data_IF_725847472456
#
_entry.id   IF_725847472456
#
_cell.length_a   1.000
_cell.length_b   1.000
_cell.length_c   1.000
_cell.angle_alpha   90.00
_cell.angle_beta   90.00
_cell.angle_gamma   90.00
#
_symmetry.space_group_name_H-M   'P 1'
#
loop_
_entity.id
_entity.type
_entity.pdbx_description
1 polymer ?
#
# COMPACT_ATOMS: atom_id res chain seq x y z
N UNK A 1 -39.95 -6.67 -14.08
CA UNK A 1 -38.82 -5.69 -15.49
C UNK A 1 -38.03 -6.51 -15.59
N UNK A 2 -36.67 -5.73 -16.89
CA UNK A 2 -35.50 -6.87 -16.86
C UNK A 2 -34.56 -6.47 -16.00
N UNK A 3 -33.55 -6.97 -15.08
CA UNK A 3 -31.95 -7.28 -14.93
C UNK A 3 -31.80 -5.96 -15.60
N UNK A 4 -31.09 -4.83 -14.80
CA UNK A 4 -30.34 -3.59 -14.93
C UNK A 4 -28.91 -3.48 -15.11
N UNK A 5 -28.39 -3.06 -16.43
CA UNK A 5 -27.19 -3.51 -16.48
C UNK A 5 -26.22 -3.46 -15.90
N UNK A 6 -24.78 -3.92 -15.68
CA UNK A 6 -23.91 -3.70 -14.47
C UNK A 6 -23.10 -2.11 -15.26
N UNK A 7 -22.73 -1.41 -14.07
CA UNK A 7 -22.30 0.30 -14.87
C UNK A 7 -20.44 -0.08 -15.31
N UNK A 8 -20.00 -1.30 -15.21
CA UNK A 8 -18.88 -1.39 -15.23
C UNK A 8 -17.93 -0.58 -14.25
N UNK A 9 -17.89 0.65 -13.77
CA UNK A 9 -16.99 1.53 -13.16
C UNK A 9 -16.38 0.69 -12.08
N UNK A 10 -16.56 -0.74 -11.79
CA UNK A 10 -15.64 -1.88 -10.86
C UNK A 10 -14.69 -1.75 -12.32
N UNK A 11 -15.10 -2.11 -13.52
CA UNK A 11 -13.71 -2.33 -14.62
C UNK A 11 -13.11 -1.33 -14.17
N UNK A 12 -13.60 0.12 -14.56
CA UNK A 12 -13.13 1.54 -15.00
C UNK A 12 -12.34 1.94 -13.75
N UNK A 13 -12.65 1.26 -12.22
CA UNK A 13 -11.78 1.77 -11.62
C UNK A 13 -10.14 0.43 -11.49
N UNK A 14 -10.52 -0.86 -11.97
CA UNK A 14 -9.43 -1.50 -12.43
C UNK A 14 -8.46 -1.35 -13.59
N UNK A 15 -9.10 -0.59 -14.69
CA UNK A 15 -8.13 0.23 -15.68
C UNK A 15 -7.97 1.45 -15.42
N UNK A 16 -8.33 2.02 -14.06
CA UNK A 16 -7.79 3.57 -13.72
C UNK A 16 -6.34 2.66 -12.64
N UNK A 17 -6.18 1.89 -12.24
CA UNK A 17 -5.45 0.91 -11.27
C UNK A 17 -4.24 0.71 -12.03
N UNK A 18 -4.48 0.39 -13.41
CA UNK A 18 -4.01 0.16 -14.36
C UNK A 18 -3.26 1.89 -15.14
N UNK A 19 -4.06 2.69 -14.76
CA UNK A 19 -3.68 4.15 -14.95
C UNK A 19 -3.15 4.69 -14.06
N UNK A 20 -3.03 4.17 -13.18
CA UNK A 20 -2.01 4.83 -11.38
C UNK A 20 -1.00 3.98 -11.24
N UNK A 21 -0.76 2.62 -12.27
CA UNK A 21 0.88 1.81 -12.04
C UNK A 21 1.61 2.41 -13.04
N UNK A 22 1.43 3.37 -13.64
CA UNK A 22 2.50 3.86 -14.45
C UNK A 22 3.82 4.18 -13.88
N UNK A 23 4.93 3.45 -14.02
CA UNK A 23 5.93 3.54 -13.76
C UNK A 23 6.10 4.78 -14.04
N UNK A 24 6.40 6.02 -13.20
CA UNK A 24 6.74 7.50 -13.53
C UNK A 24 8.22 6.98 -14.15
N UNK A 25 7.96 7.31 -15.19
CA UNK A 25 9.12 7.61 -16.37
C UNK A 25 10.11 8.89 -15.94
N UNK A 26 11.04 8.72 -14.97
CA UNK A 26 11.51 9.86 -14.46
C UNK A 26 12.08 10.74 -16.05
N UNK A 27 11.73 11.60 -16.29
CA UNK A 27 12.62 12.52 -17.42
C UNK A 27 14.11 12.80 -17.35
N UNK A 28 14.76 11.63 -18.06
CA UNK A 28 16.36 11.87 -18.37
C UNK A 28 16.74 13.36 -18.85
N UNK A 29 16.76 14.75 -17.85
CA UNK A 29 17.24 15.58 -18.40
C UNK A 29 18.98 15.61 -18.31
N UNK A 30 19.19 15.57 -19.82
CA UNK A 30 20.95 16.34 -19.90
C UNK A 30 20.93 17.82 -19.72
N UNK A 31 21.91 17.93 -18.86
CA UNK A 31 22.57 19.38 -18.76
C UNK A 31 22.22 20.00 -19.90
N UNK A 32 22.90 21.45 -19.69
CA UNK A 32 23.96 22.35 -19.22
C UNK A 32 23.26 23.68 -18.25
N UNK A 33 23.58 23.65 -17.50
CA UNK A 33 24.74 24.92 -16.51
C UNK A 33 23.17 26.19 -16.15
N UNK A 34 22.67 25.90 -14.34
CA UNK A 34 22.62 27.13 -13.69
C UNK A 34 23.00 26.59 -11.97
N UNK A 35 24.36 26.92 -11.95
CA UNK A 35 24.70 26.83 -10.06
C UNK A 35 23.81 27.81 -9.27
N UNK A 36 22.28 27.21 -9.34
CA UNK A 36 21.77 27.73 -8.48
C UNK A 36 21.79 26.07 -6.65
N UNK A 37 22.41 26.40 -5.61
CA UNK A 37 22.33 25.63 -4.31
C UNK A 37 21.19 24.97 -4.04
N UNK A 38 20.93 23.99 -4.72
CA UNK A 38 20.03 23.08 -3.88
C UNK A 38 19.96 23.15 -2.70
N UNK A 39 20.21 23.77 -1.87
CA UNK A 39 19.40 23.49 -0.51
C UNK A 39 18.03 23.11 -0.24
N UNK A 40 17.87 22.01 0.59
CA UNK A 40 17.06 21.01 0.97
C UNK A 40 16.17 21.63 1.62
N UNK A 41 14.85 22.36 1.85
CA UNK A 41 14.16 23.48 2.87
C UNK A 41 12.97 22.59 3.57
N UNK A 42 13.42 21.76 4.60
CA UNK A 42 12.27 21.03 5.05
C UNK A 42 11.35 22.20 6.22
N UNK A 43 9.95 21.97 6.31
CA UNK A 43 8.81 22.77 7.04
C UNK A 43 9.21 21.75 8.48
N UNK A 44 9.90 22.19 9.61
CA UNK A 44 9.58 21.89 10.75
C UNK A 44 7.99 21.97 11.14
N UNK A 45 7.55 20.60 11.79
CA UNK A 45 6.49 21.54 12.55
C UNK A 45 6.50 22.16 13.90
N UNK A 46 6.03 23.15 14.27
CA UNK A 46 6.52 24.51 15.27
C UNK A 46 7.16 23.82 16.55
N UNK A 47 6.97 22.41 17.02
CA UNK A 47 6.95 21.20 18.04
C UNK A 47 8.71 20.35 17.86
N UNK A 48 9.25 20.56 16.84
CA UNK A 48 10.12 19.79 16.66
C UNK A 48 11.46 20.40 17.03
N UNK A 49 12.43 20.08 18.22
CA UNK A 49 13.82 20.87 18.62
C UNK A 49 14.25 20.57 17.48
N UNK A 50 15.55 21.82 17.85
CA UNK A 50 16.52 21.83 16.53
C UNK A 50 17.92 20.65 17.32
N UNK A 51 17.36 20.71 18.58
CA UNK A 51 18.66 19.73 18.89
C UNK A 51 17.69 18.23 19.12
N UNK A 52 16.73 17.88 18.49
CA UNK A 52 16.13 16.24 18.99
C UNK A 52 16.56 15.72 17.61
N UNK A 53 17.88 14.97 17.27
CA UNK A 53 18.06 14.23 16.40
C UNK A 53 16.71 13.52 15.73
N UNK A 54 15.97 12.58 16.61
CA UNK A 54 15.25 11.58 16.04
C UNK A 54 13.62 12.61 16.02
N UNK A 55 13.49 13.53 16.02
CA UNK A 55 12.53 14.41 15.62
C UNK A 55 12.69 14.85 14.24
N UNK A 56 14.19 15.40 13.97
CA UNK A 56 14.34 15.50 12.70
C UNK A 56 14.45 14.51 11.38
N UNK A 57 14.59 13.12 12.11
CA UNK A 57 14.61 11.99 11.20
C UNK A 57 13.53 11.51 11.19
N UNK A 58 12.53 11.64 12.16
CA UNK A 58 11.22 11.37 11.62
C UNK A 58 10.27 12.61 11.04
N UNK A 59 10.46 14.08 10.65
CA UNK A 59 9.95 15.25 9.97
C UNK A 59 10.64 14.54 8.77
N UNK A 60 12.00 14.39 8.38
CA UNK A 60 12.67 13.85 7.05
C UNK A 60 11.74 12.84 6.25
N UNK A 61 12.05 12.09 7.17
CA UNK A 61 11.21 10.83 6.81
C UNK A 61 9.16 10.81 6.38
N UNK A 62 9.11 11.40 7.66
CA UNK A 62 7.29 11.21 6.76
C UNK A 62 7.09 12.34 5.46
N UNK A 63 7.95 13.49 5.63
CA UNK A 63 7.99 14.74 4.19
C UNK A 63 8.09 13.66 3.13
N UNK A 64 9.13 12.92 3.46
CA UNK A 64 9.40 11.86 2.11
C UNK A 64 8.32 10.93 1.57
N UNK A 65 7.69 10.44 3.13
CA UNK A 65 6.17 9.59 2.62
C UNK A 65 5.30 10.21 2.03
N UNK A 66 5.21 11.55 1.99
CA UNK A 66 4.05 12.50 1.58
C UNK A 66 4.43 12.89 0.58
N UNK A 67 5.52 13.34 0.09
CA UNK A 67 5.81 13.85 -1.18
C UNK A 67 5.58 13.34 -2.35
N UNK A 68 4.76 14.07 -2.76
CA UNK A 68 4.03 13.59 -4.63
C UNK A 68 5.59 13.61 -5.13
N UNK A 69 6.57 14.27 -5.21
CA UNK A 69 7.96 14.46 -6.30
C UNK A 69 9.10 13.51 -4.59
N UNK A 70 8.85 12.18 -4.87
CA UNK A 70 9.90 11.46 -4.24
C UNK A 70 11.25 11.66 -5.00
N UNK A 71 12.15 12.21 -4.08
CA UNK A 71 13.82 12.35 -5.01
C UNK A 71 14.78 11.72 -4.78
N UNK A 72 15.53 11.05 -5.37
CA UNK A 72 17.10 10.47 -4.59
C UNK A 72 17.76 11.48 -3.66
N UNK A 73 17.61 12.45 -3.95
CA UNK A 73 18.35 13.88 -3.08
C UNK A 73 17.51 13.23 -1.77
N UNK A 74 16.20 13.61 -1.70
CA UNK A 74 15.57 13.30 -0.02
C UNK A 74 15.73 12.13 0.00
N UNK A 75 16.14 11.06 -0.10
CA UNK A 75 16.61 9.74 0.59
C UNK A 75 17.85 9.58 0.85
N UNK A 76 18.90 10.17 0.40
CA UNK A 76 20.15 10.20 0.30
C UNK A 76 20.28 11.50 1.42
N UNK A 77 19.45 12.54 1.56
CA UNK A 77 19.64 13.03 3.22
C UNK A 77 18.64 12.48 3.93
N UNK A 78 17.66 11.54 4.07
CA UNK A 78 17.52 10.88 5.34
C UNK A 78 18.88 9.97 5.54
N UNK A 79 19.58 9.36 4.74
CA UNK A 79 20.75 8.40 5.06
C UNK A 79 22.21 9.13 5.83
N UNK A 80 21.49 10.44 5.12
CA UNK A 80 23.02 11.07 5.86
C UNK A 80 22.94 11.71 6.87
N UNK A 81 21.42 11.62 7.23
CA UNK A 81 21.10 11.65 9.01
C UNK A 81 21.31 11.18 9.68
N UNK A 82 21.09 9.61 9.70
CA UNK A 82 20.81 8.14 10.37
C UNK A 82 22.66 8.04 10.74
N UNK A 83 23.23 8.56 9.55
CA UNK A 83 24.99 8.18 9.48
C UNK A 83 25.50 9.88 10.18
N UNK A 84 25.06 10.89 10.47
CA UNK A 84 25.12 11.60 11.19
C UNK A 84 25.06 11.19 12.81
N UNK A 85 23.84 10.41 13.08
CA UNK A 85 23.46 10.00 14.02
C UNK A 85 23.96 9.14 14.75
N UNK A 86 24.43 8.20 13.76
CA UNK A 86 25.14 6.63 14.16
C UNK A 86 27.00 7.12 14.88
N UNK A 87 27.57 8.34 13.63
CA UNK A 87 28.68 8.78 14.11
C UNK A 87 28.54 9.52 15.55
N UNK A 88 27.65 10.26 15.72
CA UNK A 88 27.50 11.25 17.05
C UNK A 88 27.37 9.92 18.49
N UNK A 89 26.53 8.84 18.29
CA UNK A 89 26.53 8.34 19.34
C UNK A 89 27.70 7.09 19.41
N UNK A 90 28.52 6.82 18.34
CA UNK A 90 29.81 6.04 18.59
C UNK A 90 30.51 7.00 18.73
N UNK A 91 30.53 8.09 18.93
CA UNK A 91 31.52 8.80 19.66
C UNK A 91 31.31 9.36 20.75
N UNK A 92 29.92 9.18 21.76
CA UNK A 92 30.06 9.22 22.89
C UNK A 92 30.19 7.79 23.69
N UNK A 93 29.83 6.84 22.85
CA UNK A 93 30.31 5.55 23.49
C UNK A 93 31.88 5.56 23.73
N UNK A 94 32.31 6.12 22.50
CA UNK A 94 34.07 5.70 22.81
C UNK A 94 34.66 6.80 23.87
N UNK A 95 34.24 7.71 24.00
CA UNK A 95 34.55 9.00 24.94
C UNK A 95 33.99 8.16 26.57
N UNK A 96 33.20 7.85 26.53
CA UNK A 96 32.30 7.07 27.98
C UNK A 96 33.04 6.09 28.31
N UNK A 97 33.11 4.79 27.57
CA UNK A 97 34.44 3.89 27.30
C UNK A 97 36.04 4.69 28.11
N UNK A 98 36.28 5.36 27.16
CA UNK A 98 37.59 6.11 27.42
C UNK A 98 37.72 6.88 28.69
N UNK A 99 37.22 7.14 29.29
CA UNK A 99 36.66 7.87 30.78
C UNK A 99 36.89 7.07 31.93
N UNK A 100 36.40 5.92 31.32
CA UNK A 100 36.68 4.50 32.56
C UNK A 100 37.99 4.06 32.79
N UNK A 101 38.89 4.23 31.51
CA UNK A 101 39.80 3.15 31.74
C UNK A 101 41.17 4.39 32.12
N UNK A 102 41.14 5.48 32.27
CA UNK A 102 41.62 6.44 32.93
C UNK A 102 41.55 6.84 34.13
N UNK A 103 40.44 6.54 35.01
CA UNK A 103 40.10 6.69 36.38
C UNK A 103 40.68 6.39 36.98
N UNK A 104 41.56 5.18 36.94
CA UNK A 104 41.79 4.05 37.74
C UNK A 104 43.30 3.42 37.46
N UNK A 105 44.09 4.58 36.74
CA UNK A 105 45.63 4.71 36.85
C UNK A 105 46.33 5.92 37.00
N UNK A 106 46.64 6.11 38.38
CA UNK A 106 47.42 7.25 38.64
C UNK A 106 47.78 8.74 38.10
N UNK A 107 47.47 9.47 39.51
CA UNK A 107 47.98 11.01 39.46
C UNK A 107 49.48 11.38 38.75
N UNK A 108 49.81 11.80 38.02
CA UNK A 108 50.83 12.49 37.75
C UNK A 108 50.47 13.71 36.65
N UNK A 109 50.93 15.07 37.19
CA UNK A 109 50.98 16.50 36.00
C UNK A 109 51.64 15.77 35.35
N UNK A 110 51.91 16.22 33.95
CA UNK A 110 53.02 16.86 32.84
C UNK A 110 52.52 17.20 31.77
N UNK A 111 53.05 18.62 31.30
CA UNK A 111 52.63 19.79 30.32
C UNK A 111 53.11 18.69 29.19
N UNK A 112 52.08 19.89 28.06
CA UNK A 112 53.16 19.90 27.07
C UNK A 112 51.58 19.20 25.53
N UNK A 113 51.70 20.92 25.34
CA UNK A 113 50.75 21.04 23.92
C UNK A 113 50.85 20.60 22.63
N UNK A 114 49.58 20.21 22.25
CA UNK A 114 49.31 20.13 20.41
C UNK A 114 48.00 19.57 20.39
N UNK A 115 47.33 20.06 20.01
CA UNK A 115 46.01 19.82 19.55
C UNK A 115 44.67 20.35 20.36
N UNK A 116 44.37 21.53 20.12
CA UNK A 116 43.05 22.63 20.40
C UNK A 116 42.52 23.17 19.28
N UNK A 117 42.03 22.62 18.52
CA UNK A 117 40.80 23.03 17.37
C UNK A 117 39.58 21.35 17.52
N UNK A 118 39.47 21.36 18.68
CA UNK A 118 38.63 20.18 18.20
C UNK A 118 37.39 21.12 18.86
N UNK A 119 36.51 21.11 17.44
CA UNK A 119 35.37 22.94 17.96
C UNK A 119 34.47 22.04 18.71
N UNK A 120 34.28 23.16 20.03
CA UNK A 120 33.06 22.88 20.73
C UNK A 120 31.83 23.05 20.12
N UNK A 121 31.40 22.24 19.12
CA UNK A 121 30.37 22.08 18.94
C UNK A 121 29.12 21.60 19.84
N UNK A 122 28.32 22.40 20.68
CA UNK A 122 27.10 22.40 21.79
C UNK A 122 26.96 21.41 21.35
N UNK A 123 26.99 20.26 22.20
CA UNK A 123 27.19 18.65 22.46
C UNK A 123 25.75 18.26 23.40
N UNK A 124 24.67 19.28 22.98
CA UNK A 124 23.57 19.15 24.00
C UNK A 124 22.41 19.00 22.91
N UNK A 125 22.83 17.74 22.05
CA UNK A 125 21.70 17.07 20.92
C UNK A 125 21.45 15.98 22.01
N UNK A 126 19.95 15.60 22.14
CA UNK A 126 19.77 13.81 22.76
C UNK A 126 19.77 13.08 21.54
N UNK A 127 20.27 12.27 21.62
CA UNK A 127 20.65 11.02 21.07
C UNK A 127 19.96 9.50 21.64
N UNK A 128 18.91 9.55 21.49
CA UNK A 128 18.82 7.50 21.93
C UNK A 128 18.23 7.04 20.55
N UNK A 129 19.24 6.04 20.08
CA UNK A 129 18.70 5.08 19.41
C UNK A 129 17.52 4.47 19.58
N UNK A 130 16.60 4.05 18.90
CA UNK A 130 15.48 2.96 19.15
C UNK A 130 15.37 1.83 17.88
N UNK A 131 14.47 1.35 17.86
CA UNK A 131 14.05 0.18 16.73
C UNK A 131 13.45 1.29 15.14
N UNK A 132 13.09 2.42 15.68
CA UNK A 132 12.22 3.45 14.67
C UNK A 132 13.68 4.11 14.16
N UNK A 133 14.47 3.90 14.62
CA UNK A 133 15.56 4.82 14.24
C UNK A 133 16.31 3.54 12.85
N UNK A 134 16.26 2.17 13.61
CA UNK A 134 16.86 1.18 12.48
C UNK A 134 15.89 1.28 11.33
N UNK A 135 14.55 1.18 11.54
CA UNK A 135 13.36 0.79 10.89
C UNK A 135 13.65 1.91 9.86
N UNK A 136 13.31 3.45 9.83
CA UNK A 136 13.85 4.75 8.93
C UNK A 136 15.16 4.54 8.06
N UNK A 137 16.28 4.09 8.81
CA UNK A 137 17.48 4.21 8.05
C UNK A 137 17.56 2.40 6.73
N UNK A 138 16.69 1.40 7.42
CA UNK A 138 16.28 0.34 6.66
C UNK A 138 15.12 0.60 5.33
N UNK A 139 14.19 1.40 5.46
CA UNK A 139 13.63 1.59 4.28
C UNK A 139 14.09 2.77 3.97
N UNK A 140 14.92 3.98 4.15
CA UNK A 140 15.57 5.15 3.52
C UNK A 140 16.62 4.75 2.31
N UNK A 141 17.58 3.29 2.48
CA UNK A 141 18.08 2.23 2.08
C UNK A 141 17.72 1.94 0.99
N UNK A 142 16.21 0.81 1.65
CA UNK A 142 15.98 0.09 0.47
C UNK A 142 14.88 0.78 -0.32
N UNK A 143 14.89 1.86 -0.32
CA UNK A 143 13.95 3.20 -0.79
C UNK A 143 15.24 3.52 -2.25
N UNK A 144 16.10 3.35 -2.48
CA UNK A 144 17.23 3.68 -3.14
C UNK A 144 17.12 2.70 -4.50
N UNK A 145 16.38 1.54 -4.34
CA UNK A 145 16.62 0.43 -5.25
C UNK A 145 15.45 0.95 -5.96
N UNK A 146 14.17 1.75 -6.21
CA UNK A 146 13.54 2.09 -7.31
C UNK A 146 14.41 3.43 -7.83
N UNK A 147 15.25 3.78 -7.59
CA UNK A 147 16.10 4.76 -8.73
C UNK A 147 17.21 4.23 -9.53
N UNK A 148 17.20 3.09 -9.56
CA UNK A 148 18.14 1.89 -9.94
C UNK A 148 17.43 0.62 -10.46
N UNK A 149 16.62 0.54 -10.94
CA UNK A 149 15.96 -0.52 -11.31
C UNK A 149 16.81 -1.27 -12.46
N UNK A 150 17.18 -0.16 -13.15
CA UNK A 150 18.27 -0.57 -14.81
C UNK A 150 19.45 -0.90 -14.25
N UNK A 151 19.60 -1.22 -12.81
CA UNK A 151 21.21 -1.69 -12.49
C UNK A 151 21.02 -2.98 -10.98
N UNK A 152 20.78 -3.84 -11.57
CA UNK A 152 20.27 -5.19 -10.90
C UNK A 152 21.26 -5.24 -9.39
N UNK A 153 22.30 -5.49 -9.92
CA UNK A 153 23.37 -5.73 -8.36
C UNK A 153 23.13 -4.58 -7.59
N UNK A 154 23.13 -3.00 -7.83
CA UNK A 154 22.52 -2.32 -7.38
C UNK A 154 21.61 -2.29 -6.23
N UNK A 155 20.37 -2.99 -7.06
CA UNK A 155 19.18 -2.78 -6.68
C UNK A 155 19.57 -3.71 -5.67
N UNK A 156 20.43 -5.17 -5.46
CA UNK A 156 20.39 -6.22 -4.76
C UNK A 156 21.53 -5.66 -3.60
N UNK A 157 22.65 -4.93 -3.70
CA UNK A 157 23.13 -4.23 -2.67
C UNK A 157 22.29 -3.41 -1.91
N UNK A 158 21.42 -2.39 -1.98
CA UNK A 158 20.58 -1.48 -1.31
C UNK A 158 19.57 -2.41 -0.44
N UNK A 159 19.28 -3.59 -1.06
CA UNK A 159 18.09 -4.42 -0.49
C UNK A 159 18.87 -4.74 0.74
N UNK A 160 20.42 -5.36 0.86
CA UNK A 160 21.42 -6.40 1.05
C UNK A 160 21.84 -5.25 2.75
N UNK A 161 21.99 -3.72 2.61
CA UNK A 161 22.44 -2.92 3.31
C UNK A 161 21.07 -2.71 4.13
N UNK A 162 19.80 -2.50 3.53
CA UNK A 162 19.08 -1.80 4.51
C UNK A 162 18.97 -3.56 5.27
N UNK A 163 18.67 -4.70 4.55
CA UNK A 163 18.57 -5.39 5.86
C UNK A 163 19.48 -5.71 6.89
N UNK A 164 20.69 -5.51 6.58
CA UNK A 164 21.06 -5.64 7.60
C UNK A 164 21.10 -4.65 8.44
N UNK A 165 20.72 -2.88 7.96
CA UNK A 165 20.28 -2.39 9.46
C UNK A 165 18.91 -2.84 10.16
N UNK A 166 18.03 -3.36 9.68
CA UNK A 166 16.99 -3.76 10.20
C UNK A 166 17.70 -4.96 11.25
N UNK A 167 18.95 -5.75 10.58
CA UNK A 167 19.35 -7.20 11.74
C UNK A 167 20.06 -6.67 12.70
N UNK A 168 20.59 -5.52 12.18
CA UNK A 168 21.50 -4.89 13.66
C UNK A 168 20.52 -4.05 14.57
N UNK A 169 19.60 -3.57 13.73
CA UNK A 169 18.53 -2.99 15.06
C UNK A 169 17.52 -4.14 15.76
N UNK A 170 16.99 -5.08 15.15
CA UNK A 170 16.48 -6.39 15.83
C UNK A 170 17.22 -7.12 17.14
N UNK A 171 18.77 -7.07 16.55
CA UNK A 171 20.19 -7.71 17.21
C UNK A 171 19.87 -6.79 19.26
N UNK A 172 19.23 -5.30 18.37
CA UNK A 172 19.52 -4.76 19.95
C UNK A 172 17.82 -3.98 20.15
N UNK A 173 16.80 -4.54 19.80
CA UNK A 173 15.34 -4.47 19.92
C UNK A 173 14.55 -5.30 19.21
N UNK A 174 14.77 -6.73 19.84
CA UNK A 174 14.02 -7.31 19.40
C UNK A 174 12.20 -7.63 19.35
N UNK A 175 12.06 -6.85 20.19
CA UNK A 175 10.34 -6.35 19.77
C UNK A 175 9.70 -5.28 19.77
N UNK A 176 10.99 -4.76 18.95
CA UNK A 176 10.25 -3.46 18.26
C UNK A 176 9.08 -3.59 17.38
N UNK A 177 8.28 -2.86 17.44
CA UNK A 177 6.87 -2.90 16.28
C UNK A 177 7.54 -2.40 15.27
N UNK A 178 8.38 -1.01 15.18
CA UNK A 178 8.57 0.12 14.35
C UNK A 178 9.51 -1.11 13.53
N UNK A 179 10.26 -2.43 13.63
CA UNK A 179 11.22 -2.63 13.18
C UNK A 179 10.40 -4.11 12.15
N UNK A 180 9.54 -4.90 12.75
CA UNK A 180 8.51 -5.52 12.56
C UNK A 180 8.05 -5.23 10.66
N UNK A 181 7.64 -3.95 10.93
CA UNK A 181 6.39 -3.19 10.15
C UNK A 181 7.38 -2.43 8.61
N UNK A 182 8.98 -2.48 9.18
CA UNK A 182 9.89 -1.87 8.24
C UNK A 182 10.74 -3.00 7.78
N UNK A 183 10.88 -3.91 8.34
CA UNK A 183 11.62 -5.37 7.56
C UNK A 183 10.47 -5.70 6.80
N UNK A 184 8.90 -5.80 7.40
CA UNK A 184 8.21 -6.42 6.40
C UNK A 184 7.85 -5.63 4.83
N UNK A 185 7.80 -4.31 5.20
CA UNK A 185 8.18 -3.53 4.36
C UNK A 185 9.56 -3.59 2.95
N UNK A 186 10.64 -3.92 3.63
CA UNK A 186 11.59 -4.19 2.93
C UNK A 186 11.51 -5.04 2.37
N UNK A 187 10.98 -6.10 2.35
CA UNK A 187 11.03 -7.28 2.04
C UNK A 187 9.69 -7.53 0.82
N UNK A 188 8.58 -6.89 1.29
CA UNK A 188 7.51 -6.60 0.23
C UNK A 188 8.06 -5.86 -1.22
N UNK A 189 8.77 -4.79 -0.97
CA UNK A 189 9.16 -3.92 -2.13
C UNK A 189 10.71 -4.50 -2.62
N UNK A 190 11.50 -4.95 -2.27
CA UNK A 190 12.33 -6.14 -2.89
C UNK A 190 12.32 -7.21 -3.98
N UNK A 191 10.79 -7.97 -3.77
CA UNK A 191 10.14 -8.90 -4.19
C UNK A 191 9.81 -8.20 -5.56
N UNK A 192 9.10 -7.56 -6.25
CA UNK A 192 9.36 -7.18 -7.43
C UNK A 192 10.28 -7.22 -8.37
N UNK A 193 11.34 -6.09 -7.58
CA UNK A 193 12.46 -5.44 -8.03
C UNK A 193 13.48 -6.59 -8.40
N UNK A 194 13.34 -7.46 -7.91
CA UNK A 194 14.68 -8.76 -7.24
C UNK A 194 14.14 -10.12 -7.84
N UNK A 195 12.98 -10.15 -7.86
CA UNK A 195 12.48 -11.73 -7.95
C UNK A 195 11.32 -11.89 -8.90
N UNK A 196 10.68 -11.33 -9.86
CA UNK A 196 9.71 -10.92 -10.32
C UNK A 196 10.17 -10.08 -11.87
N UNK A 197 11.18 -8.78 -11.51
CA UNK A 197 11.70 -7.95 -12.60
C UNK A 197 12.39 -9.18 -13.69
N UNK A 198 13.61 -9.90 -13.17
CA UNK A 198 14.30 -10.95 -14.04
C UNK A 198 13.26 -11.70 -14.66
N UNK A 199 12.28 -12.18 -14.61
CA UNK A 199 11.15 -13.49 -14.83
C UNK A 199 11.00 -13.10 -16.19
N UNK A 200 10.65 -14.38 -17.23
CA UNK A 200 9.92 -14.67 -18.66
C UNK A 200 9.24 -15.17 -17.77
N UNK A 201 8.05 -15.47 -19.28
CA UNK A 201 7.05 -16.69 -19.20
C UNK A 201 7.35 -18.02 -19.32
N UNK A 202 8.55 -18.07 -19.83
CA UNK A 202 9.48 -19.63 -19.86
C UNK A 202 10.29 -20.04 -18.54
N UNK A 203 10.33 -18.70 -17.31
CA UNK A 203 11.36 -19.20 -16.26
C UNK A 203 10.77 -19.72 -15.54
N UNK A 204 11.44 -20.47 -15.03
CA UNK A 204 11.37 -21.85 -13.89
C UNK A 204 12.07 -21.54 -12.87
N UNK A 205 10.84 -22.18 -11.71
CA UNK A 205 12.08 -22.56 -9.96
C UNK A 205 13.25 -23.17 -10.10
N UNK A 206 14.52 -22.75 -9.63
CA UNK A 206 16.00 -22.58 -10.04
C UNK A 206 16.79 -22.27 -8.62
N UNK A 207 18.15 -22.38 -8.75
CA UNK A 207 19.13 -21.68 -7.70
C UNK A 207 18.97 -20.53 -8.52
N UNK A 208 18.95 -19.85 -9.76
CA UNK A 208 18.34 -18.35 -10.26
C UNK A 208 17.39 -17.91 -9.71
N UNK A 209 16.05 -18.60 -10.32
CA UNK A 209 14.98 -17.91 -9.94
C UNK A 209 14.22 -19.06 -8.65
N UNK A 210 14.20 -18.02 -7.68
CA UNK A 210 13.15 -18.45 -6.06
C UNK A 210 11.86 -18.93 -6.58
N UNK A 211 11.41 -20.03 -5.73
CA UNK A 211 9.64 -19.75 -5.85
C UNK A 211 9.26 -18.69 -4.58
N UNK A 212 8.24 -17.62 -5.73
CA UNK A 212 7.99 -16.38 -5.10
C UNK A 212 7.61 -16.29 -3.81
N UNK A 213 6.41 -17.20 -3.90
CA UNK A 213 5.18 -17.43 -2.91
C UNK A 213 6.17 -17.92 -1.51
N UNK A 214 7.12 -18.57 -1.76
CA UNK A 214 8.06 -18.71 -0.31
C UNK A 214 8.22 -17.23 0.23
N UNK A 215 9.00 -16.54 -0.57
CA UNK A 215 9.63 -15.27 0.21
C UNK A 215 8.43 -14.35 0.60
N UNK A 216 6.94 -13.99 -0.05
CA UNK A 216 6.11 -13.84 -0.04
C UNK A 216 5.77 -14.09 1.22
N UNK A 217 5.20 -15.49 1.55
CA UNK A 217 4.77 -15.87 2.97
C UNK A 217 6.02 -15.41 3.85
N UNK A 218 7.49 -15.88 3.73
CA UNK A 218 7.79 -15.28 4.47
C UNK A 218 8.02 -13.21 5.33
N UNK A 219 8.06 -12.71 4.09
CA UNK A 219 7.52 -11.13 4.26
C UNK A 219 5.69 -10.94 5.01
N UNK A 220 4.84 -11.84 4.61
CA UNK A 220 3.31 -12.06 5.45
C UNK A 220 3.91 -12.09 7.31
N UNK A 221 4.24 -13.07 7.11
CA UNK A 221 4.76 -13.55 8.31
C UNK A 221 5.51 -12.68 9.63
N UNK A 222 6.44 -11.45 8.82
CA UNK A 222 7.10 -10.26 9.44
C UNK A 222 5.97 -9.42 9.48
N UNK A 223 5.20 -9.18 8.70
CA UNK A 223 3.81 -8.72 8.87
C UNK A 223 2.41 -8.72 10.39
N UNK A 224 2.38 -10.23 10.42
CA UNK A 224 1.98 -10.48 10.86
C UNK A 224 1.95 -10.48 12.51
N UNK A 225 3.62 -10.84 12.37
CA UNK A 225 4.04 -10.76 13.99
C UNK A 225 3.97 -9.10 14.84
N UNK A 226 4.20 -8.17 13.70
CA UNK A 226 4.16 -7.00 14.19
C UNK A 226 2.57 -6.52 14.57
N UNK A 227 1.84 -6.80 13.62
CA UNK A 227 0.07 -6.77 14.09
C UNK A 227 -0.07 -7.18 15.46
N UNK A 228 0.35 -8.70 15.40
CA UNK A 228 0.27 -9.01 16.79
C UNK A 228 0.61 -8.51 18.09
N UNK A 229 2.08 -8.24 17.59
CA UNK A 229 2.75 -7.55 18.56
C UNK A 229 1.61 -6.36 19.26
N UNK A 230 1.77 -5.23 18.15
CA UNK A 230 0.82 -3.86 18.35
C UNK A 230 -0.81 -3.87 18.83
N UNK A 231 -1.53 -5.38 18.89
CA UNK A 231 -2.29 -5.00 19.61
C UNK A 231 -2.35 -5.71 20.81
N UNK A 232 -1.47 -6.78 21.12
CA UNK A 232 -1.33 -7.43 22.57
C UNK A 232 -1.49 -6.08 23.27
N UNK A 233 -0.11 -5.24 22.52
CA UNK A 233 0.39 -3.76 23.76
C UNK A 233 -0.93 -2.52 23.13
N UNK A 234 -1.71 -2.83 22.51
CA UNK A 234 -2.77 -1.68 21.97
C UNK A 234 -2.19 -0.49 21.52
N UNK A 235 -0.99 -0.25 20.90
CA UNK A 235 -0.35 0.50 20.14
C UNK A 235 -0.79 0.81 19.14
N UNK A 236 -1.55 1.44 18.80
CA UNK A 236 -2.59 1.58 17.51
C UNK A 236 -2.01 2.77 16.86
N UNK A 237 -0.64 3.44 17.17
CA UNK A 237 -0.52 4.40 16.22
C UNK A 237 0.59 4.25 14.96
N UNK A 238 1.18 2.53 15.33
CA UNK A 238 1.12 2.22 13.88
C UNK A 238 0.28 1.99 12.72
N UNK A 239 -1.02 2.02 12.86
CA UNK A 239 -2.04 2.24 12.03
C UNK A 239 -2.43 3.72 11.61
N UNK A 240 -1.58 3.70 9.87
CA UNK A 240 -1.41 5.20 9.44
C UNK A 240 -0.78 4.77 8.42
N UNK A 241 -0.63 5.96 7.57
CA UNK A 241 -0.80 5.96 6.31
C UNK A 241 0.63 5.58 5.96
N UNK A 242 1.75 5.84 6.36
CA UNK A 242 2.99 4.81 6.18
C UNK A 242 3.64 3.39 5.67
N UNK A 243 2.51 2.80 7.16
CA UNK A 243 2.33 1.48 7.54
C UNK A 243 1.33 0.60 6.11
N UNK A 244 0.63 1.19 5.73
CA UNK A 244 -0.53 1.38 5.14
C UNK A 244 -0.32 0.51 3.04
N UNK A 245 0.93 1.61 3.24
CA UNK A 245 1.87 1.25 1.97
C UNK A 245 2.63 -0.06 1.46
N UNK A 246 2.50 -1.07 2.78
CA UNK A 246 2.84 -2.46 2.92
C UNK A 246 1.20 -3.33 1.95
N UNK A 247 0.31 -2.58 2.78
CA UNK A 247 -0.99 -3.48 1.53
C UNK A 247 -0.87 -2.81 0.31
N UNK A 248 -0.83 -1.44 0.44
CA UNK A 248 -0.55 -0.92 -1.42
C UNK A 248 0.22 -1.89 -1.97
N UNK A 249 1.60 -2.21 -1.58
CA UNK A 249 2.26 -3.10 -2.43
C UNK A 249 1.89 -4.62 -2.85
N UNK A 250 1.00 -4.92 -1.40
CA UNK A 250 0.69 -6.20 -1.90
C UNK A 250 0.02 -6.04 -2.75
N UNK A 251 -0.67 -5.25 -3.01
CA UNK A 251 -2.24 -5.32 -4.33
C UNK A 251 -1.15 -4.91 -5.37
N UNK A 252 -0.25 -4.43 -5.39
CA UNK A 252 0.47 -4.03 -6.81
C UNK A 252 1.20 -5.23 -6.67
N UNK A 253 1.65 -6.13 -6.47
CA UNK A 253 2.38 -7.32 -6.78
C UNK A 253 1.29 -8.31 -6.74
N UNK A 254 0.31 -8.26 -6.43
CA UNK A 254 -0.41 -9.17 -6.93
C UNK A 254 -0.80 -9.00 -8.28
N UNK A 255 -1.83 -7.91 -8.93
CA UNK A 255 -2.02 -7.05 -9.97
C UNK A 255 -0.72 -7.40 -10.93
N UNK A 256 0.64 -7.38 -10.57
CA UNK A 256 1.22 -7.54 -11.63
C UNK A 256 1.50 -9.08 -11.87
N UNK A 257 1.31 -10.05 -10.76
CA UNK A 257 1.07 -11.55 -10.86
C UNK A 257 0.22 -11.84 -11.79
N UNK A 258 -0.94 -11.13 -11.68
CA UNK A 258 -2.13 -11.34 -12.67
C UNK A 258 -1.66 -10.95 -13.99
N UNK A 259 -1.08 -9.96 -14.03
CA UNK A 259 -1.06 -9.24 -15.53
C UNK A 259 0.25 -9.66 -15.69
N UNK A 260 0.96 -10.51 -15.45
CA UNK A 260 2.38 -11.01 -15.80
C UNK A 260 2.13 -11.41 -17.41
N UNK A 261 3.37 -10.93 -17.93
CA UNK A 261 3.09 -11.57 -19.58
C UNK A 261 1.90 -11.29 -20.69
N UNK A 262 1.59 -10.53 -20.08
CA UNK A 262 0.12 -10.24 -20.77
C UNK A 262 0.63 -8.81 -21.78
N UNK A 263 0.56 -8.48 -22.74
CA UNK A 263 0.74 -7.18 -23.93
C UNK A 263 -0.15 -5.91 -23.02
N UNK A 264 0.32 -5.03 -22.21
CA UNK A 264 -0.26 -3.72 -21.56
C UNK A 264 -1.51 -3.42 -22.71
N UNK A 265 -2.64 -3.09 -22.88
CA UNK A 265 -3.33 -2.64 -23.62
C UNK A 265 -3.42 -1.21 -23.57
N UNK A 266 -2.35 -0.62 -23.88
CA UNK A 266 -1.95 0.63 -23.96
C UNK A 266 -2.38 1.00 -25.38
N UNK A 267 -3.76 1.64 -25.18
CA UNK A 267 -4.78 2.60 -26.30
C UNK A 267 -5.98 1.70 -27.39
N UNK A 268 -6.33 0.83 -26.68
CA UNK A 268 -7.99 0.38 -27.12
C UNK A 268 -8.45 1.64 -26.28
N UNK A 269 -9.13 2.59 -27.37
CA UNK A 269 -10.26 3.26 -27.31
C UNK A 269 -11.33 2.15 -27.02
N UNK A 270 -12.15 2.69 -25.77
CA UNK A 270 -13.27 2.41 -24.88
C UNK A 270 -14.90 1.59 -25.93
N UNK A 271 -14.50 2.57 -27.22
CA UNK A 271 -15.11 2.03 -27.90
C UNK A 271 -15.50 0.84 -28.98
N UNK A 272 -14.08 -0.04 -29.21
CA UNK A 272 -14.55 -1.36 -29.87
C UNK A 272 -14.60 -2.16 -28.90
N UNK A 273 -16.07 -3.03 -29.17
CA UNK A 273 -16.20 -4.48 -28.82
C UNK A 273 -15.78 -5.44 -30.07
N UNK A 274 -14.51 -5.30 -29.98
CA UNK A 274 -13.76 -6.58 -30.38
C UNK A 274 -13.41 -7.53 -29.38
N UNK A 275 -14.06 -8.71 -28.95
CA UNK A 275 -13.40 -9.35 -29.10
C UNK A 275 -12.39 -10.14 -29.47
N UNK A 276 -11.33 -9.39 -29.09
CA UNK A 276 -9.80 -10.57 -29.36
C UNK A 276 -9.80 -11.34 -28.36
N UNK A 277 -9.90 -12.73 -29.13
CA UNK A 277 -8.99 -13.70 -28.24
C UNK A 277 -7.86 -13.78 -27.71
N UNK A 278 -8.19 -12.72 -26.40
CA UNK A 278 -6.83 -12.80 -25.39
C UNK A 278 -6.90 -14.49 -25.03
N UNK A 279 -5.76 -15.07 -25.19
CA UNK A 279 -5.57 -16.22 -25.41
C UNK A 279 -4.88 -16.54 -23.57
N UNK A 280 -5.88 -16.67 -22.69
CA UNK A 280 -5.76 -16.69 -21.36
C UNK A 280 -4.08 -17.27 -21.02
N UNK A 281 -3.27 -16.02 -21.01
CA UNK A 281 -1.72 -16.89 -20.48
C UNK A 281 -1.80 -17.82 -19.08
N UNK A 282 -1.63 -19.03 -19.69
CA UNK A 282 -1.64 -19.73 -18.52
C UNK A 282 0.10 -19.79 -18.06
N UNK A 283 0.41 -19.62 -16.77
CA UNK A 283 1.77 -19.90 -16.29
C UNK A 283 1.77 -21.32 -16.15
N UNK A 284 3.15 -21.78 -16.22
CA UNK A 284 3.55 -23.31 -16.26
C UNK A 284 3.23 -23.79 -14.91
N UNK A 285 3.24 -25.30 -14.30
CA UNK A 285 2.98 -25.26 -12.97
C UNK A 285 4.64 -24.97 -12.57
N UNK A 286 5.65 -24.94 -13.16
CA UNK A 286 6.88 -24.62 -12.69
C UNK A 286 7.76 -23.22 -12.60
N UNK A 287 6.51 -22.45 -13.02
CA UNK A 287 6.92 -20.99 -13.27
C UNK A 287 7.28 -20.43 -11.54
N UNK A 288 8.21 -19.63 -11.01
CA UNK A 288 8.21 -19.27 -9.95
C UNK A 288 6.83 -18.52 -9.49
N UNK A 289 6.07 -18.01 -10.57
CA UNK A 289 4.90 -17.27 -9.68
C UNK A 289 3.17 -17.97 -9.74
N UNK A 290 3.80 -19.02 -10.49
CA UNK A 290 2.56 -20.11 -10.63
C UNK A 290 1.42 -20.42 -9.45
N UNK A 291 2.85 -20.40 -8.48
CA UNK A 291 1.40 -20.24 -7.08
C UNK A 291 0.50 -19.57 -6.69
N UNK A 292 1.52 -18.22 -6.81
CA UNK A 292 1.00 -16.63 -6.42
C UNK A 292 -0.46 -17.09 -7.10
N UNK A 293 -0.60 -16.95 -8.43
CA UNK A 293 -1.22 -16.69 -9.57
C UNK A 293 -2.89 -17.59 -9.69
N UNK A 294 -2.45 -18.69 -9.25
CA UNK A 294 -3.42 -19.85 -9.15
C UNK A 294 -4.10 -20.37 -7.39
N UNK A 295 -3.60 -19.11 -6.50
CA UNK A 295 -4.21 -19.24 -5.32
C UNK A 295 -5.06 -18.02 -4.80
N UNK A 296 -6.30 -18.35 -4.39
CA UNK A 296 -6.85 -16.40 -3.81
C UNK A 296 -6.45 -16.59 -2.38
N UNK A 297 -5.30 -17.17 -2.12
CA UNK A 297 -4.56 -16.94 -0.57
C UNK A 297 -4.28 -15.79 -0.41
N UNK A 298 -3.33 -15.08 -0.78
CA UNK A 298 -2.72 -14.02 -0.99
C UNK A 298 -3.67 -12.61 -0.75
N UNK A 299 -4.86 -12.46 -1.92
CA UNK A 299 -6.19 -12.26 -2.34
C UNK A 299 -7.30 -12.16 -0.79
N UNK A 300 -7.23 -13.57 -0.21
CA UNK A 300 -8.00 -13.33 1.15
C UNK A 300 -7.09 -12.81 2.18
N UNK A 301 -6.18 -13.08 2.13
CA UNK A 301 -4.72 -12.69 3.02
C UNK A 301 -4.73 -10.82 3.30
N UNK A 302 -4.97 -10.12 1.96
CA UNK A 302 -4.76 -8.80 1.69
C UNK A 302 -6.32 -8.49 2.34
N UNK A 303 -7.53 -8.93 1.95
CA UNK A 303 -8.62 -8.70 2.26
C UNK A 303 -8.68 -8.67 4.43
N UNK A 304 -8.35 -10.06 4.70
CA UNK A 304 -8.45 -10.32 6.05
C UNK A 304 -7.49 -8.85 6.94
N UNK A 305 -6.46 -8.80 6.37
CA UNK A 305 -5.31 -7.73 6.72
C UNK A 305 -5.73 -6.11 6.68
N UNK A 306 -6.57 -5.92 5.90
CA UNK A 306 -6.64 -4.52 5.34
C UNK A 306 -7.65 -4.38 6.34
N UNK A 307 -8.89 -5.13 6.70
CA UNK A 307 -9.69 -4.96 7.45
C UNK A 307 -9.44 -5.30 8.74
N UNK A 308 -8.36 -6.06 9.12
CA UNK A 308 -7.30 -5.63 10.67
C UNK A 308 -7.12 -4.40 10.67
N UNK A 309 -6.44 -4.01 9.67
CA UNK A 309 -5.82 -2.85 9.83
C UNK A 309 -6.64 -1.42 9.79
N UNK A 310 -7.94 -1.63 9.70
CA UNK A 310 -8.94 -0.73 9.23
C UNK A 310 -9.89 -0.65 10.50
N UNK A 311 -10.04 -1.69 11.38
CA UNK A 311 -10.57 -1.80 12.46
C UNK A 311 -10.06 -1.45 13.74
N UNK A 312 -8.14 -1.27 13.61
CA UNK A 312 -7.26 -1.01 14.26
C UNK A 312 -7.29 0.65 14.39
N UNK A 313 -7.39 0.92 13.25
CA UNK A 313 -6.92 2.30 12.88
C UNK A 313 -8.79 2.80 12.97
N UNK A 314 -9.79 2.43 13.25
CA UNK A 314 -10.67 2.86 14.04
C UNK A 314 -10.66 2.88 15.15
N UNK A 315 -9.91 2.12 16.58
CA UNK A 315 -9.42 2.39 17.54
C UNK A 315 -8.58 3.67 18.17
N UNK A 316 -7.58 3.29 17.03
CA UNK A 316 -7.19 4.56 17.04
C UNK A 316 -7.74 6.26 17.25
N UNK A 317 -8.76 5.95 16.03
CA UNK A 317 -9.74 7.27 15.79
C UNK A 317 -10.43 7.86 17.04
N UNK A 318 -10.63 6.62 17.43
CA UNK A 318 -11.43 6.70 18.83
C UNK A 318 -11.01 6.78 20.11
N UNK A 319 -9.45 6.84 20.45
CA UNK A 319 -8.87 6.80 21.75
C UNK A 319 -7.97 8.16 21.17
N UNK A 320 -7.82 8.46 19.83
CA UNK A 320 -7.44 10.23 20.41
C UNK A 320 -8.45 11.17 19.83
N UNK A 321 -9.84 10.61 19.69
CA UNK A 321 -10.93 11.40 19.87
C UNK A 321 -11.18 12.57 18.57
N UNK A 322 -10.87 11.62 17.67
CA UNK A 322 -10.85 12.31 16.05
C UNK A 322 -12.42 12.63 15.73
N UNK A 323 -12.11 14.30 15.55
CA UNK A 323 -13.83 14.97 14.99
C UNK A 323 -13.62 13.92 13.58
N UNK A 324 -15.37 13.24 14.01
CA UNK A 324 -15.79 12.41 11.79
C UNK A 324 -16.24 13.98 11.38
N UNK A 325 -16.35 15.14 11.65
CA UNK A 325 -16.85 16.60 10.87
C UNK A 325 -15.05 16.71 9.99
N UNK A 326 -13.94 16.62 10.44
CA UNK A 326 -12.66 17.02 10.21
C UNK A 326 -12.22 16.38 8.63
N UNK A 327 -12.85 16.30 7.44
CA UNK A 327 -12.83 15.57 6.49
C UNK A 327 -11.15 15.57 5.70
N UNK A 328 -10.44 16.62 6.29
CA UNK A 328 -9.02 16.90 5.99
C UNK A 328 -7.89 15.64 6.98
N UNK A 329 -8.42 15.28 8.21
CA UNK A 329 -7.70 14.82 9.29
C UNK A 329 -7.15 13.50 8.38
N UNK A 330 -5.65 13.38 7.97
CA UNK A 330 -4.85 11.86 7.73
C UNK A 330 -5.71 10.45 8.34
N UNK A 331 -6.01 10.15 9.15
CA UNK A 331 -6.54 8.97 9.69
C UNK A 331 -8.08 8.80 8.73
N UNK A 332 -8.77 9.81 8.49
CA UNK A 332 -10.45 10.01 8.29
C UNK A 332 -10.14 9.50 6.77
N UNK A 333 -9.39 10.23 6.48
CA UNK A 333 -8.82 10.09 4.66
C UNK A 333 -8.40 8.44 4.36
N UNK A 334 -7.37 8.35 5.55
CA UNK A 334 -6.73 6.95 5.34
C UNK A 334 -8.21 5.82 5.86
N UNK A 335 -9.10 5.71 6.45
CA UNK A 335 -10.01 5.24 6.28
C UNK A 335 -11.06 5.11 5.66
N UNK A 336 -11.23 6.12 4.76
CA UNK A 336 -12.11 5.96 3.73
C UNK A 336 -11.24 5.34 2.78
N UNK A 337 -9.80 5.64 2.50
CA UNK A 337 -9.26 5.11 1.14
C UNK A 337 -8.80 3.68 1.67
N UNK A 338 -9.06 2.70 2.80
CA UNK A 338 -9.20 1.62 2.94
C UNK A 338 -10.21 1.02 2.66
N UNK A 339 -11.53 1.40 3.20
CA UNK A 339 -12.74 0.97 2.75
C UNK A 339 -13.10 1.08 1.27
N UNK A 340 -12.62 1.90 0.77
CA UNK A 340 -13.36 2.08 -0.64
C UNK A 340 -12.05 0.87 -1.23
N UNK A 341 -10.99 0.35 -0.91
CA UNK A 341 -10.43 -0.46 -1.36
C UNK A 341 -11.02 -2.22 -1.13
N UNK A 342 -11.50 -2.08 0.24
CA UNK A 342 -12.37 -3.38 0.46
C UNK A 342 -13.29 -3.58 -0.56
N UNK A 343 -14.39 -2.36 -0.64
CA UNK A 343 -15.15 -2.53 -1.11
C UNK A 343 -15.14 -2.35 -2.53
N UNK A 344 -14.08 -2.34 -2.75
CA UNK A 344 -14.09 -2.91 -4.73
C UNK A 344 -13.32 -4.22 -4.57
N UNK A 345 -12.60 -5.15 -3.70
CA UNK A 345 -12.53 -6.02 -3.52
C UNK A 345 -13.09 -6.90 -3.66
N UNK A 346 -14.00 -6.63 -2.48
CA UNK A 346 -15.66 -7.96 -2.46
C UNK A 346 -16.50 -7.47 -4.04
N UNK A 347 -16.51 -6.05 -4.47
CA UNK A 347 -16.98 -6.52 -6.30
C UNK A 347 -16.59 -7.05 -6.94
N UNK A 348 -15.31 -6.99 -7.26
CA UNK A 348 -14.64 -8.16 -7.93
C UNK A 348 -14.50 -9.82 -7.98
N UNK A 349 -14.82 -9.61 -6.62
CA UNK A 349 -14.95 -11.11 -5.96
C UNK A 349 -16.49 -11.32 -5.98
N UNK A 350 -17.61 -10.54 -6.36
CA UNK A 350 -18.78 -10.60 -6.37
C UNK A 350 -18.98 -10.92 -7.65
N UNK A 351 -17.86 -10.25 -8.88
CA UNK A 351 -18.53 -10.69 -10.54
C UNK A 351 -18.61 -12.05 -10.88
N UNK A 352 -17.91 -13.08 -10.64
CA UNK A 352 -18.22 -14.66 -11.21
C UNK A 352 -19.78 -15.08 -10.71
N UNK A 353 -19.73 -15.11 -9.40
CA UNK A 353 -21.10 -15.30 -8.15
C UNK A 353 -22.47 -14.36 -9.39
N UNK A 354 -22.32 -13.18 -9.63
CA UNK A 354 -23.32 -12.24 -10.02
C UNK A 354 -23.58 -12.94 -11.51
N UNK A 355 -22.42 -13.11 -12.62
CA UNK A 355 -22.35 -13.80 -14.10
C UNK A 355 -23.14 -15.04 -14.01
N UNK A 356 -22.55 -15.72 -13.34
CA UNK A 356 -23.43 -17.13 -13.10
C UNK A 356 -24.76 -16.88 -12.75
N UNK A 357 -25.56 -16.13 -11.83
CA UNK A 357 -26.64 -16.18 -11.10
C UNK A 357 -27.53 -16.00 -12.68
N UNK A 358 -26.23 -14.73 -13.09
CA UNK A 358 -27.04 -13.93 -14.22
C UNK A 358 -27.67 -14.77 -15.56
N UNK A 359 -26.55 -15.59 -16.14
CA UNK A 359 -26.28 -17.03 -16.82
C UNK A 359 -27.41 -17.72 -16.66
N UNK A 360 -27.41 -18.15 -15.65
CA UNK A 360 -28.31 -19.12 -15.25
C UNK A 360 -29.86 -18.84 -15.18
N UNK A 361 -30.00 -17.85 -14.51
CA UNK A 361 -31.29 -17.07 -14.65
C UNK A 361 -32.41 -16.83 -16.09
N UNK A 362 -31.42 -16.36 -16.79
CA UNK A 362 -32.01 -15.56 -18.00
C UNK A 362 -31.40 -16.09 -19.36
N UNK A 363 -29.85 -16.68 -19.29
CA UNK A 363 -29.67 -17.17 -20.99
C UNK A 363 -29.37 -18.69 -20.97
N UNK A 364 -29.15 -19.19 -19.73
CA UNK A 364 -29.17 -20.75 -19.69
C UNK A 364 -29.86 -21.52 -19.36
N UNK A 365 -31.16 -21.69 -19.15
CA UNK A 365 -32.16 -22.18 -18.44
C UNK A 365 -32.39 -23.41 -18.17
N UNK A 366 -31.88 -23.99 -19.01
CA UNK A 366 -31.73 -25.97 -19.02
C UNK A 366 -30.18 -26.37 -18.35
N UNK A 367 -29.47 -25.09 -17.69
CA UNK A 367 -28.53 -25.78 -17.02
C UNK A 367 -28.87 -25.56 -15.58
N UNK A 368 -28.26 -25.77 -14.78
CA UNK A 368 -28.50 -26.03 -13.26
C UNK A 368 -27.03 -25.76 -12.68
N UNK A 369 -26.27 -25.32 -13.38
CA UNK A 369 -24.67 -24.89 -12.64
C UNK A 369 -23.88 -24.48 -13.65
N UNK A 370 -23.51 -23.40 -13.25
CA UNK A 370 -21.92 -22.87 -14.37
C UNK A 370 -20.72 -22.60 -13.63
N UNK A 371 -19.77 -22.78 -13.87
CA UNK A 371 -18.51 -22.47 -13.00
C UNK A 371 -18.73 -23.33 -11.09
N UNK A 372 -19.49 -24.38 -11.54
CA UNK A 372 -19.13 -25.00 -10.03
C UNK A 372 -20.28 -24.62 -9.04
N UNK A 373 -21.21 -23.76 -9.49
CA UNK A 373 -22.04 -22.90 -8.71
C UNK A 373 -23.66 -23.27 -9.60
N UNK A 374 -24.37 -23.75 -8.22
CA UNK A 374 -25.91 -23.29 -8.53
C UNK A 374 -26.45 -22.24 -8.62
N UNK A 375 -27.54 -21.49 -9.25
CA UNK A 375 -28.33 -20.52 -9.53
C UNK A 375 -28.50 -20.12 -7.78
N UNK A 376 -28.78 -21.14 -6.98
CA UNK A 376 -29.08 -20.49 -5.37
C UNK A 376 -27.81 -20.17 -4.75
N UNK A 377 -26.78 -20.96 -4.88
CA UNK A 377 -25.45 -20.98 -4.51
C UNK A 377 -24.73 -19.72 -5.25
N UNK A 378 -24.71 -18.80 -6.42
CA UNK A 378 -24.42 -18.16 -7.25
C UNK A 378 -24.79 -16.86 -6.15
N UNK A 379 -26.34 -16.72 -6.22
CA UNK A 379 -27.15 -15.91 -5.90
C UNK A 379 -26.89 -15.04 -4.09
N UNK A 380 -26.36 -16.29 -3.52
CA UNK A 380 -26.29 -16.15 -2.12
C UNK A 380 -24.76 -15.63 -1.83
N UNK A 381 -24.08 -16.08 -2.23
CA UNK A 381 -22.44 -15.51 -2.63
C UNK A 381 -22.87 -14.14 -2.91
N UNK A 382 -22.92 -13.84 -4.16
CA UNK A 382 -23.17 -12.81 -4.25
C UNK A 382 -23.57 -11.74 -3.75
N UNK A 383 -24.62 -12.19 -3.30
CA UNK A 383 -25.54 -11.35 -1.97
C UNK A 383 -24.62 -11.29 -0.57
N UNK A 384 -24.10 -11.97 -0.61
CA UNK A 384 -23.35 -11.65 0.96
C UNK A 384 -21.92 -10.75 0.40
N UNK A 385 -21.43 -11.03 -0.29
CA UNK A 385 -19.99 -10.28 -1.06
C UNK A 385 -21.16 -8.69 -1.40
N UNK A 386 -22.29 -8.44 -2.25
CA UNK A 386 -22.24 -7.44 -2.57
C UNK A 386 -22.59 -6.18 -1.35
N UNK A 387 -23.69 -7.02 -0.09
CA UNK A 387 -23.81 -6.30 0.61
C UNK A 387 -22.77 -6.17 1.57
N UNK A 388 -21.33 -6.95 1.78
CA UNK A 388 -20.36 -6.54 2.73
C UNK A 388 -19.80 -5.46 1.91
N UNK A 389 -19.37 -5.51 0.41
CA UNK A 389 -18.86 -4.34 -0.30
C UNK A 389 -19.55 -3.08 -0.19
N UNK A 390 -21.21 -2.87 0.13
CA UNK A 390 -21.84 -1.75 0.38
C UNK A 390 -21.57 -1.14 1.80
N UNK A 391 -21.33 -2.07 2.73
CA UNK A 391 -20.94 -1.64 3.81
C UNK A 391 -19.46 -0.88 3.90
N UNK A 392 -18.50 -1.53 3.27
CA UNK A 392 -17.56 -0.57 3.11
C UNK A 392 -17.61 0.58 2.23
N UNK A 393 -18.14 0.34 0.82
CA UNK A 393 -18.63 1.84 0.46
C UNK A 393 -19.28 2.96 0.78
N UNK A 394 -20.25 2.43 1.75
CA UNK A 394 -20.54 3.90 2.76
C UNK A 394 -19.78 5.01 3.73
N UNK A 395 -18.79 3.56 3.93
CA UNK A 395 -17.79 4.31 4.94
C UNK A 395 -16.80 5.17 4.28
N UNK A 396 -16.87 4.86 2.66
CA UNK A 396 -15.67 5.20 1.54
C UNK A 396 -16.04 5.87 1.17
N UNK A 397 -17.66 7.22 1.19
CA UNK A 397 -17.83 7.89 0.95
C UNK A 397 -17.37 9.66 0.98
N UNK A 398 -16.99 10.34 -0.05
CA UNK A 398 -16.38 11.60 0.35
C UNK A 398 -17.07 12.58 -0.08
N UNK A 399 -17.51 13.49 0.05
CA UNK A 399 -18.45 14.89 -0.05
C UNK A 399 -17.44 15.49 -1.19
N UNK A 400 -16.13 15.57 -1.54
CA UNK A 400 -15.77 16.58 -2.06
C UNK A 400 -14.96 15.37 -3.25
N UNK A 401 -15.33 13.85 -3.40
CA UNK A 401 -15.46 13.16 -4.61
C UNK A 401 -16.32 12.49 -4.72
N UNK A 402 -17.73 13.13 -5.61
CA UNK A 402 -18.80 12.49 -6.16
C UNK A 402 -19.13 10.91 -6.84
N UNK A 403 -17.38 10.88 -7.04
CA UNK A 403 -17.26 9.51 -7.83
C UNK A 403 -17.48 8.55 -6.31
N UNK A 404 -17.50 8.50 -5.61
CA UNK A 404 -17.80 7.84 -4.73
C UNK A 404 -19.02 7.24 -4.13
N UNK A 405 -20.14 8.28 -4.81
CA UNK A 405 -21.30 7.86 -4.18
C UNK A 405 -21.90 7.17 -5.68
N UNK A 406 -20.96 7.01 -6.89
CA UNK A 406 -21.49 6.59 -7.87
C UNK A 406 -21.08 5.02 -8.00
N UNK A 407 -19.78 4.77 -6.98
CA UNK A 407 -19.36 3.48 -7.36
C UNK A 407 -20.46 2.91 -6.01
N UNK A 408 -20.92 3.25 -4.79
CA UNK A 408 -21.66 2.89 -4.23
C UNK A 408 -23.22 2.69 -4.96
N UNK A 409 -23.52 3.73 -5.38
CA UNK A 409 -24.91 3.41 -5.98
C UNK A 409 -24.95 1.80 -7.27
N UNK A 410 -23.72 2.03 -7.74
CA UNK A 410 -23.45 1.07 -8.60
C UNK A 410 -23.68 -0.45 -7.75
N UNK A 411 -22.53 -0.59 -7.08
CA UNK A 411 -22.86 -1.90 -5.85
C UNK A 411 -24.48 -2.43 -5.32
N UNK A 412 -25.31 -1.18 -5.13
CA UNK A 412 -26.54 -1.35 -4.89
C UNK A 412 -27.30 -1.87 -5.49
N UNK A 413 -27.43 -1.25 -7.31
CA UNK A 413 -27.76 -2.08 -8.34
C UNK A 413 -27.61 -3.49 -8.86
N UNK A 414 -26.12 -3.83 -8.61
CA UNK A 414 -25.37 -4.94 -8.45
C UNK A 414 -26.29 -5.87 -7.32
N UNK A 415 -26.51 -5.48 -6.21
CA UNK A 415 -27.07 -6.23 -5.18
C UNK A 415 -28.54 -6.29 -5.74
N UNK A 416 -29.46 -5.42 -6.45
CA UNK A 416 -30.53 -5.49 -7.06
C UNK A 416 -30.56 -5.86 -7.87
N UNK A 417 -29.92 -6.39 -8.91
CA UNK A 417 -29.54 -7.50 -9.65
C UNK A 417 -30.13 -8.96 -9.19
N UNK A 418 -29.41 -9.00 -8.28
CA UNK A 418 -29.48 -10.14 -7.28
C UNK A 418 -30.47 -10.72 -6.78
N UNK A 419 -31.67 -9.85 -6.61
CA UNK A 419 -33.04 -10.38 -5.99
C UNK A 419 -34.06 -10.59 -7.33
N UNK A 420 -35.00 -11.22 -6.87
CA UNK A 420 -36.03 -11.90 -7.49
C UNK A 420 -36.47 -10.48 -8.08
N UNK A 421 -37.12 -10.78 -10.02
CA UNK A 421 -37.57 -9.46 -10.20
C UNK A 421 -38.96 -9.12 -9.62
N UNK A 422 -39.05 -7.65 -10.02
CA UNK A 422 -40.35 -6.98 -8.81
C UNK A 422 -40.18 -7.38 -7.68
N UNK A 423 -39.68 -7.93 -6.93
CA UNK A 423 -39.22 -7.99 -5.31
C UNK A 423 -39.21 -7.11 -5.22
N UNK A 424 -39.99 -6.90 -3.35
CA UNK A 424 -40.02 -5.38 -2.67
C UNK A 424 -38.30 -5.17 -2.05
N UNK A 425 -37.51 -6.36 -2.25
CA UNK A 425 -36.28 -5.89 -2.05
C UNK A 425 -35.72 -5.29 -2.85
N UNK A 426 -35.92 -5.38 -4.18
CA UNK A 426 -34.86 -4.84 -5.64
C UNK A 426 -35.67 -3.34 -5.52
N UNK A 427 -37.10 -3.40 -5.85
CA UNK A 427 -37.41 -2.03 -6.17
C UNK A 427 -36.77 -0.91 -4.77
N UNK A 428 -36.31 -1.56 -3.65
CA UNK A 428 -35.90 -0.93 -2.68
C UNK A 428 -34.56 0.01 -2.90
N UNK A 429 -33.67 -1.42 -2.69
CA UNK A 429 -32.32 -1.27 -2.87
C UNK A 429 -32.24 0.08 -4.43
N UNK A 430 -33.21 -0.53 -5.59
CA UNK A 430 -32.88 0.83 -6.65
C UNK A 430 -33.26 1.74 -6.53
N UNK A 431 -34.14 2.26 -5.50
CA UNK A 431 -34.94 3.39 -5.63
C UNK A 431 -33.15 4.24 -4.60
N UNK A 432 -32.69 3.56 -3.26
CA UNK A 432 -31.93 3.87 -2.47
C UNK A 432 -30.56 4.62 -3.67
N UNK A 433 -30.02 3.49 -4.80
CA UNK A 433 -28.91 3.62 -5.39
C UNK A 433 -29.49 4.70 -6.43
N UNK A 434 -30.73 5.05 -6.93
CA UNK A 434 -31.11 6.18 -8.09
C UNK A 434 -30.66 7.48 -7.30
N UNK A 435 -31.44 7.52 -5.67
CA UNK A 435 -31.46 8.92 -4.96
C UNK A 435 -29.91 9.59 -4.48
N UNK A 436 -28.98 8.18 -4.61
CA UNK A 436 -27.34 8.28 -4.28
C UNK A 436 -26.72 8.61 -5.48
N UNK A 437 -27.36 8.33 -7.03
CA UNK A 437 -27.02 8.43 -8.15
C UNK A 437 -27.04 9.91 -8.81
N UNK A 438 -28.67 10.11 -8.09
CA UNK A 438 -29.24 11.79 -8.87
C UNK A 438 -28.07 12.90 -7.82
N UNK A 439 -27.76 12.59 -6.64
CA UNK A 439 -26.71 13.19 -5.76
C UNK A 439 -25.33 13.45 -6.49
N UNK A 440 -24.71 12.19 -7.10
CA UNK A 440 -23.59 12.19 -8.13
C UNK A 440 -23.65 12.95 -8.92
N UNK A 441 -24.66 12.63 -9.98
CA UNK A 441 -25.37 13.44 -11.04
C UNK A 441 -25.13 14.82 -10.48
N UNK A 442 -25.86 15.55 -10.21
CA UNK A 442 -26.17 16.69 -9.44
C UNK A 442 -24.51 17.46 -9.55
N UNK A 443 -23.97 16.73 -8.45
CA UNK A 443 -22.66 17.35 -8.21
C UNK A 443 -21.28 17.53 -9.08
N UNK A 444 -21.87 16.79 -10.33
CA UNK A 444 -21.21 16.39 -11.31
C UNK A 444 -21.50 16.96 -12.91
N UNK A 445 -22.33 17.98 -12.35
CA UNK A 445 -22.73 18.53 -13.58
C UNK A 445 -23.80 17.66 -15.03
N UNK A 446 -24.34 16.65 -14.49
CA UNK A 446 -24.78 15.83 -15.48
C UNK A 446 -23.70 14.44 -15.76
N UNK A 447 -22.72 14.09 -15.56
CA UNK A 447 -21.48 12.90 -15.84
C UNK A 447 -23.03 11.95 -15.83
N UNK A 448 -23.40 11.44 -14.91
CA UNK A 448 -24.04 10.37 -14.65
C UNK A 448 -25.48 10.20 -15.39
N UNK A 449 -26.16 11.17 -16.09
CA UNK A 449 -27.59 11.55 -16.54
C UNK A 449 -27.96 10.02 -17.48
N UNK A 450 -27.07 9.67 -18.36
CA UNK A 450 -27.38 8.41 -19.36
C UNK A 450 -27.31 7.69 -18.19
N UNK A 451 -26.52 7.23 -16.95
CA UNK A 451 -26.61 6.02 -16.23
C UNK A 451 -28.27 6.03 -15.51
N UNK A 452 -28.92 7.68 -14.95
CA UNK A 452 -29.36 7.76 -14.52
C UNK A 452 -30.59 7.59 -15.19
N UNK A 453 -30.69 8.28 -16.69
CA UNK A 453 -31.78 7.77 -17.45
C UNK A 453 -32.31 6.12 -17.85
N UNK A 454 -31.13 5.09 -17.93
CA UNK A 454 -31.16 3.65 -17.95
C UNK A 454 -31.50 3.16 -16.78
N UNK A 455 -31.48 3.75 -14.95
CA UNK A 455 -32.29 3.32 -14.41
C UNK A 455 -33.23 3.77 -14.18
N UNK A 456 -33.89 4.96 -14.71
CA UNK A 456 -35.08 5.40 -14.69
C UNK A 456 -36.58 4.76 -15.46
N UNK A 457 -35.63 4.70 -17.08
CA UNK A 457 -36.72 3.97 -17.96
C UNK A 457 -36.75 2.84 -18.00
N UNK A 458 -36.67 1.98 -17.06
CA UNK A 458 -37.34 0.65 -17.27
C UNK A 458 -38.79 0.49 -16.79
#
# INVERSE_FOLDING_TARGET
MAAKRHLGLGKAAASKKQKSSEAETIPTSSTPNSAQANELTVELEEEVSANDAMGQLRALWRDFIKAQDRSELKVNGIIHECDRILRKTHVRDVKAHGKIEHASANGQQENGTAMDKVDEISDEEEIELTGEFYGIYGLALSSLAFFYTEEPTKVEEFFSEAKDRIYVGKSKFPDSISLLFAEARVLINEIPLTSISPLTVDSKVSMEHREVASLLDECLSVWERAEKLSEERKDYKYYNLENSDFLQALDDLLDMVDNFGRESLEGKDSDAEEEEDDDELILSPKHPLFVIAETDKYNLWWREHTQRFLNNLNEKIRSESISESNNHDTNLILRRELSKRLGQSLLLEAEEPSNVFTTLTYYSKDQTSLSGLTREEARKIGQDLLTKAIQFLKDAQDEEEPDSWAALAEAMISLGNMYDLDSSEQESIYKEAEEILVRANNATNGRYEKILENLTQA
#
